data_IF_254881451373
#
_entry.id   IF_254881451373
#
_cell.length_a   1.000
_cell.length_b   1.000
_cell.length_c   1.000
_cell.angle_alpha   90.00
_cell.angle_beta   90.00
_cell.angle_gamma   90.00
#
_symmetry.space_group_name_H-M   'P 1'
#
loop_
_entity.id
_entity.type
_entity.pdbx_description
1 polymer ?
#
# COMPACT_ATOMS: atom_id res chain seq x y z
N UNK A 1 -71.46 -2.79 35.05
CA UNK A 1 -70.71 -3.91 35.72
C UNK A 1 -69.64 -3.57 34.47
N UNK A 2 -68.80 -2.54 34.71
CA UNK A 2 -67.38 -3.18 35.49
C UNK A 2 -66.58 -4.22 35.30
N UNK A 3 -65.63 -2.93 34.38
CA UNK A 3 -64.17 -4.00 34.19
C UNK A 3 -63.37 -4.85 34.91
N UNK A 4 -61.94 -5.40 34.53
CA UNK A 4 -61.05 -4.73 33.94
C UNK A 4 -60.17 -4.96 32.76
N UNK A 5 -59.35 -4.14 32.73
CA UNK A 5 -57.66 -4.64 31.99
C UNK A 5 -57.61 -5.85 31.38
N UNK A 6 -56.49 -5.93 30.54
CA UNK A 6 -54.74 -5.51 30.18
C UNK A 6 -54.57 -5.27 28.80
N UNK A 7 -53.53 -4.16 29.06
CA UNK A 7 -52.51 -3.50 28.16
C UNK A 7 -51.81 -4.49 28.22
N UNK A 8 -50.63 -4.62 26.90
CA UNK A 8 -49.05 -5.16 26.81
C UNK A 8 -48.14 -4.19 25.83
N UNK A 9 -47.78 -3.20 26.41
CA UNK A 9 -46.07 -3.29 26.29
C UNK A 9 -46.08 -3.07 24.91
N UNK A 10 -45.16 -1.74 24.72
CA UNK A 10 -44.42 -1.15 23.64
C UNK A 10 -42.81 -2.52 23.98
N UNK A 11 -42.68 -2.93 22.94
CA UNK A 11 -41.07 -3.46 23.29
C UNK A 11 -40.28 -2.59 21.78
N UNK A 12 -39.46 -2.09 22.71
CA UNK A 12 -38.36 -0.94 22.00
C UNK A 12 -37.63 -1.98 21.48
N UNK A 13 -37.14 -2.82 20.18
CA UNK A 13 -36.13 -3.08 19.75
C UNK A 13 -35.04 -2.23 19.30
N UNK A 14 -34.20 -2.00 20.03
CA UNK A 14 -32.81 -1.15 20.08
C UNK A 14 -32.22 -2.10 19.15
N UNK A 15 -31.39 -1.52 18.11
CA UNK A 15 -30.52 -2.61 17.07
C UNK A 15 -29.62 -3.10 17.37
N UNK A 16 -29.73 -4.37 17.54
CA UNK A 16 -28.30 -5.29 17.23
C UNK A 16 -27.37 -4.45 16.58
N UNK A 17 -26.16 -3.81 17.57
CA UNK A 17 -25.31 -3.64 17.34
C UNK A 17 -23.92 -5.17 16.89
N UNK A 18 -24.08 -5.32 15.58
CA UNK A 18 -23.51 -6.38 14.29
C UNK A 18 -21.77 -5.80 14.91
N UNK A 19 -21.22 -6.75 15.12
CA UNK A 19 -19.82 -6.64 15.06
C UNK A 19 -19.30 -6.63 13.44
N UNK A 20 -18.98 -5.25 13.18
CA UNK A 20 -17.99 -4.87 12.26
C UNK A 20 -17.25 -5.38 12.50
N UNK A 21 -16.73 -6.33 11.83
CA UNK A 21 -15.52 -7.32 11.90
C UNK A 21 -14.28 -6.24 10.76
N UNK A 22 -13.59 -5.54 11.62
CA UNK A 22 -12.55 -4.55 11.29
C UNK A 22 -11.49 -5.93 10.61
N UNK A 23 -11.49 -6.02 9.81
CA UNK A 23 -10.41 -7.10 9.40
C UNK A 23 -9.28 -5.98 9.21
N UNK A 24 -8.51 -6.23 9.99
CA UNK A 24 -7.09 -5.29 10.31
C UNK A 24 -6.25 -5.41 8.59
N UNK A 25 -6.13 -4.86 7.86
CA UNK A 25 -5.40 -4.35 6.60
C UNK A 25 -4.51 -4.05 6.86
N UNK A 26 -3.89 -3.65 7.78
CA UNK A 26 -2.34 -3.39 8.48
C UNK A 26 -1.26 -4.69 8.68
N UNK A 27 -2.05 -5.08 9.25
CA UNK A 27 -1.52 -6.47 9.75
C UNK A 27 -1.31 -7.67 8.31
N UNK A 28 -1.89 -7.65 7.25
CA UNK A 28 -1.37 -8.80 6.32
C UNK A 28 -0.59 -7.99 5.30
N UNK A 29 -0.69 -6.52 5.54
CA UNK A 29 0.27 -5.38 4.56
C UNK A 29 1.49 -5.69 5.40
N UNK A 30 1.93 -5.66 6.80
CA UNK A 30 2.68 -5.48 7.29
C UNK A 30 3.82 -7.07 6.90
N UNK A 31 3.11 -8.00 7.02
CA UNK A 31 3.87 -9.44 5.98
C UNK A 31 4.05 -9.39 4.48
N UNK A 32 3.26 -8.52 4.04
CA UNK A 32 4.03 -8.12 2.46
C UNK A 32 5.25 -7.00 2.75
N UNK A 33 4.56 -5.97 3.27
CA UNK A 33 5.97 -5.20 3.89
C UNK A 33 7.22 -6.01 4.06
N UNK A 34 7.09 -7.12 4.94
CA UNK A 34 8.24 -7.87 5.18
C UNK A 34 9.16 -9.10 4.34
N UNK A 35 7.80 -9.15 3.56
CA UNK A 35 8.28 -10.12 2.44
C UNK A 35 9.30 -9.15 1.08
N UNK A 36 8.74 -8.10 0.52
CA UNK A 36 9.46 -6.78 -0.28
C UNK A 36 10.73 -6.98 0.51
N UNK A 37 10.95 -6.48 1.91
CA UNK A 37 11.90 -6.15 2.51
C UNK A 37 12.64 -7.16 2.66
N UNK A 38 12.51 -8.50 2.80
CA UNK A 38 13.21 -9.83 2.69
C UNK A 38 13.86 -9.81 1.24
N UNK A 39 13.52 -9.63 0.11
CA UNK A 39 13.58 -9.74 -1.18
C UNK A 39 14.22 -8.14 -1.47
N UNK A 40 14.61 -7.18 -0.81
CA UNK A 40 15.28 -6.24 -0.52
C UNK A 40 16.50 -6.25 0.28
N UNK A 41 16.22 -7.29 1.40
CA UNK A 41 17.77 -7.87 1.85
C UNK A 41 18.38 -8.98 1.25
N UNK A 42 17.75 -9.41 0.58
CA UNK A 42 18.19 -10.88 -0.27
C UNK A 42 19.05 -9.75 -1.93
N UNK A 43 19.14 -8.75 -2.12
CA UNK A 43 19.65 -8.17 -3.38
C UNK A 43 20.73 -7.49 -2.60
N UNK A 44 20.99 -7.30 -1.37
CA UNK A 44 21.74 -5.80 -0.62
C UNK A 44 23.38 -7.22 0.24
N UNK A 45 23.08 -8.54 0.24
CA UNK A 45 24.28 -9.37 0.50
C UNK A 45 25.82 -9.16 0.28
N UNK A 46 25.40 -8.17 -1.01
CA UNK A 46 27.29 -7.79 -1.60
C UNK A 46 27.16 -6.55 -1.55
N UNK A 47 27.40 -5.93 -0.31
CA UNK A 47 28.32 -4.55 0.21
C UNK A 47 28.44 -5.20 1.14
N UNK A 48 29.85 -5.12 1.39
CA UNK A 48 30.80 -4.78 2.68
C UNK A 48 30.79 -2.84 2.88
N UNK A 49 29.95 -3.19 4.37
CA UNK A 49 29.99 -1.28 5.01
C UNK A 49 31.56 -1.56 5.82
N UNK A 50 32.16 -0.39 5.75
CA UNK A 50 33.22 0.09 6.45
C UNK A 50 32.86 1.12 7.20
N UNK A 51 32.76 0.91 8.86
CA UNK A 51 32.48 1.07 10.10
C UNK A 51 33.35 2.45 10.21
N UNK A 52 32.31 3.74 10.51
CA UNK A 52 32.88 4.83 11.28
C UNK A 52 32.70 4.96 12.70
N UNK A 53 33.17 5.05 13.72
CA UNK A 53 33.07 5.81 15.27
C UNK A 53 32.41 7.56 15.28
N UNK A 54 31.94 7.18 16.68
CA UNK A 54 31.21 8.40 17.24
C UNK A 54 31.87 9.08 17.81
N UNK A 55 31.46 10.73 17.69
CA UNK A 55 32.16 11.76 17.49
C UNK A 55 30.75 12.28 18.90
N UNK A 56 31.59 12.69 19.85
CA UNK A 56 31.35 13.38 21.29
C UNK A 56 30.73 14.39 21.17
N UNK A 57 29.78 14.66 22.13
CA UNK A 57 29.11 15.91 22.37
C UNK A 57 29.81 16.75 23.36
N UNK A 58 29.80 17.97 22.89
CA UNK A 58 30.03 19.10 23.91
C UNK A 58 29.31 20.33 24.21
N UNK A 59 29.15 20.57 25.02
CA UNK A 59 27.60 21.75 25.78
C UNK A 59 28.09 23.15 25.88
N UNK A 60 27.42 24.41 25.75
CA UNK A 60 27.49 25.49 25.94
C UNK A 60 28.33 26.69 25.57
N UNK A 61 27.98 27.89 25.61
CA UNK A 61 26.89 29.24 25.25
C UNK A 61 26.96 29.93 24.40
N UNK A 62 26.01 30.68 23.71
CA UNK A 62 25.88 31.83 23.26
C UNK A 62 26.27 32.76 23.86
N UNK A 63 27.05 33.99 22.53
CA UNK A 63 27.34 35.10 22.67
C UNK A 63 27.66 35.95 21.96
N UNK A 64 26.64 37.16 21.49
CA UNK A 64 26.27 37.56 20.40
C UNK A 64 27.32 38.60 19.76
N UNK A 65 27.27 38.63 18.69
CA UNK A 65 28.72 39.52 18.19
C UNK A 65 28.24 40.97 17.94
N UNK A 66 28.95 42.12 18.35
CA UNK A 66 28.44 43.64 17.89
C UNK A 66 29.03 43.79 16.83
N UNK A 67 29.03 44.77 16.38
CA UNK A 67 28.76 45.45 14.65
C UNK A 67 30.57 45.60 14.73
N UNK A 68 30.99 45.40 13.16
CA UNK A 68 31.32 45.42 12.44
C UNK A 68 32.47 46.90 12.54
N UNK A 69 34.11 46.76 12.57
CA UNK A 69 34.79 47.81 12.04
C UNK A 69 35.37 47.33 10.75
N UNK A 70 35.33 48.18 9.86
CA UNK A 70 36.05 48.02 8.20
C UNK A 70 37.59 47.18 8.49
N UNK A 71 37.77 46.55 7.16
CA UNK A 71 39.14 46.35 6.76
C UNK A 71 40.59 47.11 7.22
N UNK A 72 41.63 45.90 7.75
CA UNK A 72 42.83 46.35 7.38
C UNK A 72 43.17 45.13 6.55
N UNK A 73 44.05 45.64 5.67
CA UNK A 73 45.08 44.92 4.61
C UNK A 73 45.98 43.55 5.56
N UNK A 74 46.25 42.64 6.54
CA UNK A 74 46.92 42.26 6.91
C UNK A 74 47.72 40.83 6.16
N UNK A 75 48.41 40.65 5.36
CA UNK A 75 48.71 39.75 4.76
C UNK A 75 49.37 38.48 5.51
N UNK A 76 48.83 37.30 6.28
CA UNK A 76 49.56 35.61 6.73
C UNK A 76 48.15 35.32 6.38
N UNK A 77 47.32 35.00 5.37
CA UNK A 77 46.65 34.18 5.26
C UNK A 77 47.71 32.83 4.48
N UNK A 78 48.00 32.07 5.10
CA UNK A 78 48.78 30.78 4.71
C UNK A 78 48.18 30.12 3.31
N UNK A 79 48.66 30.19 2.42
CA UNK A 79 47.93 29.43 1.57
C UNK A 79 46.90 27.95 1.35
N UNK A 80 47.33 27.60 2.51
CA UNK A 80 46.51 26.24 2.59
C UNK A 80 45.64 26.56 3.65
N UNK A 81 45.22 28.02 4.32
CA UNK A 81 43.81 28.12 4.76
C UNK A 81 42.93 28.88 3.20
N UNK A 82 43.66 29.36 2.47
CA UNK A 82 42.74 29.65 1.37
C UNK A 82 42.37 28.51 0.31
N UNK A 83 43.57 27.65 0.80
CA UNK A 83 43.19 26.26 0.19
C UNK A 83 41.94 25.48 0.58
N UNK A 84 41.90 25.36 1.69
CA UNK A 84 41.34 24.48 2.68
C UNK A 84 39.44 25.29 2.51
N UNK A 85 39.50 27.21 2.77
CA UNK A 85 38.20 27.62 2.26
C UNK A 85 38.02 27.25 0.87
N UNK A 86 38.99 27.26 0.10
CA UNK A 86 38.35 26.83 -1.33
C UNK A 86 37.22 25.07 -1.03
N UNK A 87 38.14 24.54 -0.10
CA UNK A 87 37.96 23.04 -0.67
C UNK A 87 36.46 22.81 0.48
N UNK A 88 36.33 23.79 1.05
CA UNK A 88 35.37 23.70 1.90
C UNK A 88 34.02 24.72 1.45
N UNK A 89 33.94 25.46 0.77
CA UNK A 89 33.20 26.08 -0.13
C UNK A 89 32.81 25.36 -1.43
N UNK A 90 33.84 24.20 -2.03
CA UNK A 90 33.01 23.35 -3.05
C UNK A 90 32.61 22.05 -2.19
N UNK A 91 32.90 21.42 -0.90
CA UNK A 91 32.22 20.49 0.05
C UNK A 91 30.69 20.78 -0.06
N UNK A 92 30.73 22.20 0.39
CA UNK A 92 29.64 23.20 1.01
C UNK A 92 28.42 22.90 -0.41
N UNK A 93 28.89 23.41 -1.76
CA UNK A 93 28.14 23.53 -2.60
C UNK A 93 27.43 22.59 -3.20
N UNK A 94 28.49 21.29 -2.98
CA UNK A 94 28.43 19.71 -3.78
C UNK A 94 27.40 19.28 -2.53
N UNK A 95 27.30 19.90 -1.42
CA UNK A 95 26.33 19.05 -0.37
C UNK A 95 24.87 19.94 -0.42
N UNK A 96 24.56 20.81 -0.60
CA UNK A 96 23.76 22.15 -0.81
C UNK A 96 22.78 21.21 -1.92
N UNK A 97 23.71 21.16 -3.24
CA UNK A 97 23.20 21.07 -4.77
C UNK A 97 22.53 19.08 -4.43
N UNK A 98 23.28 18.40 -3.82
CA UNK A 98 22.78 16.85 -3.30
C UNK A 98 21.23 16.41 -2.25
N UNK A 99 21.68 18.13 -2.28
CA UNK A 99 19.76 18.42 -0.72
C UNK A 99 19.14 18.80 -1.84
N UNK A 100 19.39 19.68 -2.62
CA UNK A 100 18.31 20.22 -3.64
C UNK A 100 17.77 19.23 -4.50
N UNK A 101 18.43 18.49 -5.41
CA UNK A 101 17.90 17.28 -5.60
C UNK A 101 17.72 16.09 -4.95
N UNK A 102 17.92 15.58 -3.73
CA UNK A 102 17.11 14.55 -2.89
C UNK A 102 15.51 15.48 -2.67
N UNK A 103 15.41 16.90 -2.30
CA UNK A 103 14.38 17.59 -2.06
C UNK A 103 13.44 17.40 -3.43
N UNK A 104 13.85 18.16 -4.67
CA UNK A 104 12.81 17.81 -5.91
C UNK A 104 12.29 16.66 -6.41
N UNK A 105 13.36 15.35 -6.11
CA UNK A 105 12.25 13.80 -6.10
C UNK A 105 11.81 13.39 -5.32
N UNK A 106 11.79 13.91 -4.10
CA UNK A 106 11.02 13.52 -3.05
C UNK A 106 9.41 13.97 -3.74
N UNK A 107 9.55 15.75 -3.64
CA UNK A 107 8.84 16.35 -4.01
C UNK A 107 7.78 16.01 -5.34
N UNK A 108 8.77 15.31 -6.62
CA UNK A 108 8.25 14.11 -7.62
C UNK A 108 7.57 13.33 -6.96
N UNK A 109 7.69 12.40 -6.09
CA UNK A 109 7.28 11.21 -5.87
C UNK A 109 5.67 11.95 -5.37
N UNK A 110 5.83 12.94 -4.07
CA UNK A 110 4.75 13.14 -3.55
C UNK A 110 3.59 13.60 -4.34
N UNK A 111 3.81 14.34 -5.54
CA UNK A 111 3.08 15.10 -6.37
C UNK A 111 2.62 13.70 -7.34
N UNK A 112 3.52 12.39 -7.95
CA UNK A 112 2.94 11.67 -8.83
C UNK A 112 1.66 10.79 -7.87
N UNK A 113 2.54 10.37 -6.35
CA UNK A 113 1.21 9.89 -5.13
C UNK A 113 -0.40 10.89 -4.99
N UNK A 114 0.39 11.97 -5.39
CA UNK A 114 -0.96 12.81 -5.30
C UNK A 114 -1.67 12.91 -6.64
N UNK A 115 -1.23 12.95 -7.91
CA UNK A 115 -1.55 12.80 -8.96
C UNK A 115 -2.94 11.16 -9.23
N UNK A 116 -1.98 9.92 -8.53
CA UNK A 116 -2.66 8.63 -8.75
C UNK A 116 -4.10 8.72 -7.69
N UNK A 117 -3.88 9.48 -6.50
CA UNK A 117 -5.07 9.80 -5.05
C UNK A 117 -6.17 10.72 -5.92
N UNK A 118 -5.97 11.96 -6.77
CA UNK A 118 -6.54 12.67 -7.28
C UNK A 118 -7.17 11.90 -8.32
N UNK A 119 -6.63 10.66 -9.17
CA UNK A 119 -7.42 10.06 -10.47
C UNK A 119 -8.31 8.80 -9.54
N UNK A 120 -7.90 8.27 -8.48
CA UNK A 120 -8.36 7.13 -8.02
C UNK A 120 -9.76 7.62 -7.19
N UNK A 121 -9.95 8.94 -6.28
CA UNK A 121 -10.84 9.55 -5.75
C UNK A 121 -12.02 9.34 -6.90
N UNK A 122 -12.55 10.33 -7.88
CA UNK A 122 -13.23 10.40 -8.77
C UNK A 122 -14.08 8.73 -9.64
N UNK A 123 -13.21 8.06 -9.62
CA UNK A 123 -12.87 6.99 -10.01
C UNK A 123 -13.54 5.63 -9.28
N UNK A 124 -13.48 5.81 -8.27
CA UNK A 124 -14.46 5.06 -7.00
C UNK A 124 -15.47 5.64 -7.32
N UNK A 125 -15.95 6.71 -6.84
CA UNK A 125 -17.44 7.96 -7.34
C UNK A 125 -17.74 7.27 -7.83
N UNK A 126 -17.57 7.34 -9.55
CA UNK A 126 -18.44 6.66 -10.86
C UNK A 126 -18.52 5.50 -10.44
N UNK A 127 -17.63 4.45 -10.28
CA UNK A 127 -17.60 3.10 -10.20
C UNK A 127 -18.72 2.53 -9.16
N UNK A 128 -18.71 3.30 -7.99
CA UNK A 128 -19.55 2.69 -6.84
C UNK A 128 -20.97 3.25 -7.13
N UNK A 129 -20.94 4.44 -8.12
CA UNK A 129 -22.31 4.30 -8.29
C UNK A 129 -23.10 3.47 -9.78
N UNK A 130 -21.87 2.93 -10.46
CA UNK A 130 -22.50 2.55 -11.50
C UNK A 130 -22.77 0.86 -11.02
N UNK A 131 -21.68 0.57 -10.05
CA UNK A 131 -21.39 -0.88 -9.56
C UNK A 131 -21.64 -1.46 -11.22
N UNK A 132 -20.44 -1.47 -12.17
CA UNK A 132 -20.72 -1.94 -13.46
C UNK A 132 -19.80 -3.78 -13.20
N UNK A 133 -20.01 -4.40 -14.09
CA UNK A 133 -19.85 -5.57 -14.39
C UNK A 133 -18.82 -5.76 -14.85
N UNK A 134 -17.91 -6.62 -14.10
CA UNK A 134 -16.49 -7.33 -14.37
C UNK A 134 -16.51 -8.05 -15.20
N UNK A 135 -16.20 -8.09 -16.25
CA UNK A 135 -16.18 -9.96 -17.37
C UNK A 135 -15.01 -10.63 -17.01
N UNK A 136 -13.98 -10.49 -16.12
CA UNK A 136 -12.77 -10.75 -15.98
C UNK A 136 -13.10 -11.92 -15.07
N UNK A 137 -12.66 -13.38 -15.42
CA UNK A 137 -12.79 -13.98 -14.88
C UNK A 137 -11.96 -15.02 -13.69
N UNK A 138 -11.61 -15.24 -12.93
CA UNK A 138 -10.22 -15.26 -12.02
C UNK A 138 -10.53 -17.03 -11.88
N UNK A 139 -9.71 -17.54 -12.19
CA UNK A 139 -9.68 -18.96 -11.91
C UNK A 139 -8.41 -19.16 -10.82
N UNK A 140 -9.42 -19.87 -9.38
CA UNK A 140 -8.86 -20.48 -8.16
C UNK A 140 -7.60 -21.99 -8.84
N UNK A 141 -8.81 -22.45 -9.44
CA UNK A 141 -8.37 -24.12 -10.04
C UNK A 141 -8.90 -24.45 -11.07
N UNK A 142 -8.14 -25.44 -11.81
CA UNK A 142 -9.26 -26.31 -12.70
C UNK A 142 -10.71 -26.53 -12.78
N UNK A 143 -11.49 -26.02 -11.73
CA UNK A 143 -13.11 -25.79 -11.70
C UNK A 143 -13.74 -25.26 -10.58
N UNK A 144 -13.14 -24.35 -10.04
CA UNK A 144 -13.49 -23.07 -9.50
C UNK A 144 -12.56 -22.02 -9.71
N UNK A 145 -13.40 -21.19 -10.28
CA UNK A 145 -13.84 -19.49 -11.12
C UNK A 145 -14.52 -19.05 -10.11
N UNK A 146 -14.19 -17.77 -10.15
CA UNK A 146 -15.00 -16.24 -9.80
C UNK A 146 -15.63 -15.88 -10.86
N UNK A 147 -16.78 -15.87 -11.42
CA UNK A 147 -17.09 -14.85 -12.91
C UNK A 147 -18.11 -14.05 -12.79
N UNK A 148 -18.94 -13.60 -13.35
CA UNK A 148 -20.01 -12.57 -13.34
C UNK A 148 -20.13 -11.77 -12.45
N UNK A 149 -18.78 -10.86 -12.50
CA UNK A 149 -18.67 -10.01 -11.19
C UNK A 149 -19.07 -9.02 -11.33
N UNK A 150 -19.55 -8.15 -9.69
CA UNK A 150 -20.17 -6.79 -9.94
C UNK A 150 -18.88 -6.02 -9.47
N UNK A 151 -18.87 -4.96 -9.61
CA UNK A 151 -17.88 -4.09 -8.60
C UNK A 151 -18.71 -3.60 -7.56
N UNK A 152 -18.33 -3.75 -6.29
CA UNK A 152 -18.47 -3.70 -5.00
C UNK A 152 -17.99 -2.57 -4.38
N UNK A 153 -17.97 -1.61 -3.72
CA UNK A 153 -17.37 -0.98 -2.24
C UNK A 153 -15.97 -0.13 -2.63
N UNK A 154 -15.66 0.22 -3.38
CA UNK A 154 -13.87 0.81 -3.51
C UNK A 154 -14.06 1.73 -2.65
N UNK A 155 -12.67 1.80 -2.36
CA UNK A 155 -12.21 2.53 -1.01
C UNK A 155 -10.27 3.12 -1.42
N UNK A 156 -10.14 4.04 -1.22
CA UNK A 156 -8.63 4.60 -0.89
C UNK A 156 -8.38 5.37 0.16
N UNK A 157 -7.72 4.93 0.72
CA UNK A 157 -6.64 5.23 1.92
C UNK A 157 -5.29 5.52 1.81
N UNK A 158 -5.13 6.60 2.11
CA UNK A 158 -3.94 7.70 1.97
C UNK A 158 -2.64 8.20 3.54
N UNK A 159 -1.18 7.15 2.88
CA UNK A 159 -1.22 7.82 4.86
C UNK A 159 0.05 8.54 4.48
N UNK A 160 -0.11 9.69 5.48
CA UNK A 160 1.64 10.27 4.96
C UNK A 160 2.56 9.97 6.07
N UNK A 161 3.64 10.32 6.13
CA UNK A 161 5.05 10.13 6.72
C UNK A 161 4.97 10.43 8.12
N UNK A 162 4.62 11.34 8.56
CA UNK A 162 4.41 11.73 9.36
C UNK A 162 2.88 12.40 9.66
N UNK A 163 2.84 13.39 11.11
CA UNK A 163 1.25 13.59 11.52
C UNK A 163 2.09 15.73 11.06
N UNK A 164 2.81 16.11 10.32
CA UNK A 164 2.97 17.13 10.14
C UNK A 164 2.11 17.81 9.02
N UNK A 165 1.61 19.36 8.69
CA UNK A 165 1.04 19.51 7.62
C UNK A 165 1.94 19.47 6.44
N UNK A 166 3.40 19.79 6.59
CA UNK A 166 4.31 19.35 5.22
C UNK A 166 4.70 17.78 4.86
N UNK A 167 3.89 17.29 5.69
CA UNK A 167 4.40 15.53 5.35
C UNK A 167 4.26 14.86 4.18
N UNK A 168 5.02 14.48 3.73
CA UNK A 168 5.05 14.03 1.98
C UNK A 168 4.26 12.65 2.30
N UNK A 169 3.55 12.26 1.48
CA UNK A 169 2.88 10.87 1.06
C UNK A 169 3.41 9.92 1.53
N UNK A 170 3.19 8.72 1.85
CA UNK A 170 4.08 7.63 2.38
C UNK A 170 3.44 6.44 1.29
N UNK A 171 2.03 6.03 1.48
CA UNK A 171 1.64 5.50 0.58
C UNK A 171 0.12 5.94 0.39
N UNK A 172 -0.43 5.02 -0.81
CA UNK A 172 -1.52 4.87 -0.78
C UNK A 172 -2.22 3.80 -1.38
N UNK A 173 -3.27 3.56 -0.99
CA UNK A 173 -4.31 1.93 -1.33
C UNK A 173 -5.18 2.09 -1.72
N UNK A 174 -5.56 1.89 -2.41
CA UNK A 174 -6.98 1.59 -3.58
C UNK A 174 -7.20 -0.23 -2.95
N UNK A 175 -8.32 -0.12 -2.86
CA UNK A 175 -9.19 -1.62 -2.37
C UNK A 175 -10.60 -1.69 -2.71
N UNK A 176 -11.13 -2.57 -3.54
CA UNK A 176 -12.28 -3.40 -3.80
C UNK A 176 -12.66 -4.48 -3.97
N UNK A 177 -14.25 -4.72 -3.85
CA UNK A 177 -14.44 -5.81 -4.05
C UNK A 177 -15.49 -6.38 -4.93
N UNK A 178 -14.82 -7.62 -6.14
CA UNK A 178 -15.69 -8.23 -7.28
C UNK A 178 -16.82 -8.89 -6.40
N UNK A 179 -17.54 -8.57 -6.39
CA UNK A 179 -18.98 -9.33 -5.95
C UNK A 179 -19.51 -10.82 -6.96
N UNK A 180 -19.19 -11.89 -6.92
CA UNK A 180 -20.33 -13.05 -7.64
C UNK A 180 -21.73 -13.03 -7.24
N UNK A 181 -22.40 -13.52 -7.87
CA UNK A 181 -23.76 -13.51 -7.47
C UNK A 181 -24.31 -14.18 -6.71
N UNK A 182 -22.89 -15.26 -6.54
CA UNK A 182 -23.49 -16.39 -5.86
C UNK A 182 -21.64 -17.21 -5.20
N UNK A 183 -22.18 -17.58 -3.89
CA UNK A 183 -20.88 -18.22 -2.84
C UNK A 183 -20.09 -19.48 -3.55
N UNK A 184 -18.95 -19.31 -3.99
CA UNK A 184 -17.68 -20.02 -4.72
C UNK A 184 -17.47 -21.62 -3.93
N UNK A 185 -17.96 -22.65 -4.32
CA UNK A 185 -17.72 -23.85 -3.90
C UNK A 185 -16.42 -24.24 -4.65
N UNK A 186 -15.21 -24.34 -3.46
CA UNK A 186 -13.89 -25.14 -3.48
C UNK A 186 -13.74 -26.90 -2.75
N UNK A 187 -13.50 -27.34 -4.16
CA UNK A 187 -13.56 -29.11 -3.70
C UNK A 187 -12.28 -29.66 -3.82
N UNK A 188 -11.45 -29.91 -2.85
CA UNK A 188 -10.02 -30.16 -2.47
C UNK A 188 -9.63 -31.64 -1.84
N UNK A 189 -8.54 -32.32 -2.13
CA UNK A 189 -8.60 -33.58 -1.12
C UNK A 189 -8.44 -32.83 0.02
N UNK A 190 -8.92 -33.79 1.25
CA UNK A 190 -8.36 -33.60 2.77
C UNK A 190 -6.91 -33.16 3.08
N UNK A 191 -5.84 -34.22 2.50
CA UNK A 191 -4.64 -33.41 2.86
C UNK A 191 -3.67 -32.12 2.01
N UNK A 192 -4.49 -31.77 1.70
CA UNK A 192 -4.35 -30.02 1.04
C UNK A 192 -4.80 -29.15 2.20
N UNK A 193 -5.49 -29.63 3.30
CA UNK A 193 -6.47 -28.61 4.20
C UNK A 193 -5.47 -27.55 4.91
N UNK A 194 -4.23 -27.51 5.21
CA UNK A 194 -3.25 -26.51 5.90
C UNK A 194 -2.62 -25.80 4.54
N UNK A 195 -2.34 -26.41 3.42
CA UNK A 195 -2.43 -25.46 2.14
C UNK A 195 -3.18 -24.75 1.56
N UNK A 196 -4.60 -25.14 1.41
CA UNK A 196 -5.69 -23.93 1.27
C UNK A 196 -6.04 -23.08 2.26
N UNK A 197 -5.83 -23.21 3.44
CA UNK A 197 -5.98 -22.29 4.55
C UNK A 197 -4.77 -21.32 4.37
N UNK A 198 -3.89 -21.54 4.27
CA UNK A 198 -2.80 -20.44 3.62
C UNK A 198 -2.76 -19.55 2.72
N UNK A 199 -3.22 -20.27 1.00
CA UNK A 199 -3.74 -19.31 0.46
C UNK A 199 -5.01 -18.86 0.43
N UNK A 200 -6.02 -19.22 0.75
CA UNK A 200 -7.30 -18.40 1.24
C UNK A 200 -7.07 -17.33 2.28
N UNK A 201 -5.86 -17.68 2.99
CA UNK A 201 -4.99 -16.07 3.41
C UNK A 201 -4.36 -15.29 2.80
N UNK A 202 -3.86 -15.61 2.28
CA UNK A 202 -2.23 -15.02 1.34
C UNK A 202 -3.77 -14.17 0.20
N UNK A 203 -4.74 -15.08 -0.32
CA UNK A 203 -5.76 -14.41 -1.33
C UNK A 203 -6.57 -13.35 -0.93
N UNK A 204 -7.05 -13.28 0.30
CA UNK A 204 -8.08 -12.52 1.63
C UNK A 204 -9.41 -12.92 0.93
N UNK A 205 -9.49 -14.09 0.63
CA UNK A 205 -10.32 -14.99 0.33
C UNK A 205 -11.04 -15.64 1.80
N UNK A 206 -12.72 -15.08 2.14
CA UNK A 206 -13.16 -15.83 3.10
C UNK A 206 -14.23 -16.95 3.16
N UNK A 207 -13.96 -17.98 4.00
CA UNK A 207 -14.94 -18.97 3.90
C UNK A 207 -15.74 -18.78 4.77
N UNK A 208 -17.28 -18.74 4.16
CA UNK A 208 -18.46 -19.02 4.35
C UNK A 208 -18.76 -19.76 6.07
N UNK A 209 -17.87 -20.54 6.12
CA UNK A 209 -18.04 -21.87 7.00
C UNK A 209 -16.87 -22.54 7.06
N UNK A 210 -16.71 -21.65 8.78
CA UNK A 210 -15.28 -21.95 9.13
C UNK A 210 -15.01 -23.47 9.53
N UNK A 211 -16.42 -23.92 9.88
CA UNK A 211 -16.16 -25.56 10.78
C UNK A 211 -15.75 -26.66 9.29
N UNK A 212 -15.84 -26.23 8.08
CA UNK A 212 -15.38 -27.26 7.15
C UNK A 212 -13.92 -27.06 7.28
N UNK A 213 -13.50 -25.79 7.80
CA UNK A 213 -11.71 -25.92 8.10
C UNK A 213 -11.29 -26.12 9.46
N UNK A 214 -11.82 -26.49 10.54
CA UNK A 214 -11.86 -27.32 11.33
C UNK A 214 -11.21 -28.45 11.21
N UNK A 215 -9.66 -28.96 11.68
CA UNK A 215 -8.96 -30.17 11.29
C UNK A 215 -9.78 -31.52 12.19
N UNK A 216 -10.83 -30.70 13.27
CA UNK A 216 -11.53 -31.72 13.98
C UNK A 216 -12.58 -32.15 13.23
N UNK A 217 -12.69 -32.41 12.31
CA UNK A 217 -13.53 -33.45 12.09
C UNK A 217 -13.05 -34.71 11.40
N UNK A 218 -13.85 -35.59 11.11
CA UNK A 218 -13.39 -37.05 11.34
C UNK A 218 -12.66 -36.71 9.83
N UNK A 219 -11.57 -37.50 9.43
CA UNK A 219 -10.81 -37.32 8.57
C UNK A 219 -11.70 -37.70 7.09
N UNK A 220 -11.96 -37.09 6.01
CA UNK A 220 -12.79 -37.38 4.93
C UNK A 220 -11.74 -37.18 3.98
N UNK A 221 -12.27 -38.05 2.73
CA UNK A 221 -11.66 -37.84 1.57
C UNK A 221 -11.30 -36.67 0.85
N UNK A 222 -12.23 -36.00 0.83
CA UNK A 222 -12.39 -34.14 0.35
C UNK A 222 -13.43 -33.53 1.69
N UNK A 223 -12.46 -32.23 0.62
CA UNK A 223 -12.90 -30.91 1.86
C UNK A 223 -14.12 -30.12 0.82
N UNK A 224 -15.07 -29.73 1.19
CA UNK A 224 -15.79 -28.49 0.40
C UNK A 224 -16.13 -27.52 1.03
N UNK A 225 -14.75 -26.24 0.98
CA UNK A 225 -15.21 -25.11 1.34
C UNK A 225 -16.46 -24.12 0.30
N UNK A 226 -16.80 -23.70 1.05
CA UNK A 226 -17.82 -22.24 0.45
C UNK A 226 -17.19 -21.25 1.04
N UNK A 227 -16.56 -20.32 -0.29
CA UNK A 227 -16.08 -19.33 0.07
C UNK A 227 -17.31 -17.88 -0.43
N UNK A 228 -16.84 -17.08 0.43
CA UNK A 228 -17.80 -15.79 0.70
C UNK A 228 -17.71 -15.40 -1.10
N UNK A 229 -18.70 -14.62 -1.55
CA UNK A 229 -19.02 -13.88 -3.17
C UNK A 229 -18.14 -13.10 -3.56
N UNK A 230 -17.56 -12.26 -2.26
CA UNK A 230 -16.67 -11.31 -2.07
C UNK A 230 -15.37 -11.91 -2.59
N UNK A 231 -15.10 -10.75 -3.77
CA UNK A 231 -13.42 -11.06 -4.09
C UNK A 231 -12.33 -10.34 -4.04
N UNK A 232 -11.73 -9.87 -2.88
CA UNK A 232 -11.32 -8.53 -2.74
C UNK A 232 -10.10 -7.91 -3.66
N UNK A 233 -9.57 -7.15 -4.49
CA UNK A 233 -8.68 -6.94 -4.95
C UNK A 233 -8.07 -5.48 -4.71
N UNK A 234 -6.80 -5.07 -4.26
CA UNK A 234 -6.29 -4.14 -3.55
C UNK A 234 -4.93 -3.63 -4.54
N UNK A 235 -5.07 -2.56 -4.43
CA UNK A 235 -3.28 -1.79 -5.30
C UNK A 235 -2.50 -0.86 -4.04
N UNK A 236 -1.42 -1.23 -3.85
CA UNK A 236 -0.89 -0.22 -2.61
C UNK A 236 0.44 0.53 -3.59
N UNK A 237 0.15 1.85 -3.62
CA UNK A 237 1.33 2.67 -4.46
C UNK A 237 2.35 3.03 -3.03
N UNK A 238 3.46 2.65 -3.24
CA UNK A 238 4.39 2.68 -1.71
C UNK A 238 5.47 3.66 -2.46
N UNK A 239 6.02 4.98 -1.64
CA UNK A 239 6.48 5.85 -2.21
C UNK A 239 8.06 5.41 -1.61
N UNK A 240 9.58 5.07 -2.15
CA UNK A 240 10.41 4.52 -2.01
C UNK A 240 11.47 5.68 -2.35
N UNK A 241 11.51 6.92 -1.44
CA UNK A 241 12.30 7.87 -1.06
C UNK A 241 13.87 7.38 -1.43
N UNK A 242 14.51 6.53 -1.28
CA UNK A 242 15.57 6.36 -1.40
C UNK A 242 16.09 5.82 -2.71
N UNK A 243 15.50 5.02 -3.55
CA UNK A 243 15.64 4.40 -4.54
C UNK A 243 14.55 5.69 -5.47
N UNK A 244 14.46 6.48 -4.87
CA UNK A 244 13.34 7.66 -5.74
C UNK A 244 12.33 6.49 -6.72
N UNK A 245 11.21 5.69 -6.89
CA UNK A 245 10.69 5.12 -7.67
C UNK A 245 9.19 4.82 -6.48
N UNK A 246 8.25 4.48 -7.17
CA UNK A 246 6.98 3.91 -6.62
C UNK A 246 7.12 2.43 -6.79
N UNK A 247 6.84 1.87 -5.43
CA UNK A 247 6.93 0.27 -5.51
C UNK A 247 4.92 0.08 -5.63
N UNK A 248 4.92 -0.47 -6.83
CA UNK A 248 3.33 -0.49 -6.85
C UNK A 248 3.23 -2.57 -6.28
N UNK A 249 2.06 -2.66 -5.12
CA UNK A 249 2.10 -4.44 -4.71
C UNK A 249 0.12 -4.39 -5.50
N UNK A 250 0.43 -5.09 -5.62
CA UNK A 250 -1.10 -5.70 -6.06
C UNK A 250 -1.70 -7.09 -5.80
N UNK A 251 -2.87 -7.39 -5.27
CA UNK A 251 -3.29 -8.95 -4.86
C UNK A 251 -4.72 -8.57 -5.72
N UNK A 252 -4.69 -9.98 -6.38
CA UNK A 252 -6.08 -10.21 -7.23
C UNK A 252 -6.19 -9.52 -8.50
N UNK A 253 -5.12 -8.72 -8.95
CA UNK A 253 -5.53 -7.59 -10.02
C UNK A 253 -6.16 -8.37 -11.03
N UNK A 254 -5.18 -9.25 -11.86
CA UNK A 254 -5.23 -9.86 -13.48
C UNK A 254 -5.96 -10.91 -12.65
N UNK A 255 -5.20 -11.71 -12.10
CA UNK A 255 -5.38 -13.18 -11.88
C UNK A 255 -5.17 -13.80 -10.00
N UNK A 256 -5.53 -14.23 -9.52
CA UNK A 256 -5.15 -14.75 -8.12
C UNK A 256 -3.89 -14.43 -7.94
N UNK A 257 -3.15 -14.47 -6.61
CA UNK A 257 -2.18 -14.03 -6.12
C UNK A 257 -1.71 -12.52 -6.03
N UNK A 258 0.03 -12.26 -5.75
CA UNK A 258 0.42 -10.95 -5.53
C UNK A 258 1.36 -11.22 -6.78
N UNK A 259 1.21 -9.53 -6.90
CA UNK A 259 2.43 -9.20 -7.97
C UNK A 259 2.72 -7.21 -7.59
N UNK A 260 4.03 -7.02 -7.57
CA UNK A 260 4.80 -6.45 -7.74
C UNK A 260 5.40 -5.78 -8.90
N UNK A 261 5.43 -4.52 -9.07
CA UNK A 261 5.80 -3.49 -9.92
C UNK A 261 6.92 -2.35 -9.70
N UNK A 262 7.64 -1.83 -10.44
CA UNK A 262 8.10 -0.24 -10.31
C UNK A 262 7.59 0.65 -11.17
N UNK A 263 7.34 1.69 -10.69
CA UNK A 263 6.57 2.62 -11.49
C UNK A 263 7.60 4.12 -11.01
N UNK A 264 7.68 4.64 -12.32
CA UNK A 264 8.56 6.20 -11.84
C UNK A 264 7.31 7.22 -12.09
N UNK A 265 8.68 8.39 -10.91
CA UNK A 265 7.15 9.80 -10.89
C UNK A 265 6.82 10.40 -12.11
N UNK A 266 7.85 10.13 -13.26
CA UNK A 266 7.37 10.66 -14.66
C UNK A 266 6.65 9.55 -14.95
N UNK A 267 6.41 8.82 -15.12
CA UNK A 267 5.63 7.72 -15.87
C UNK A 267 3.70 8.02 -15.27
N UNK A 268 3.58 8.35 -14.12
CA UNK A 268 2.44 8.61 -13.81
C UNK A 268 1.54 9.77 -14.22
N UNK A 269 1.30 9.39 -15.48
CA UNK A 269 0.58 10.26 -16.65
C UNK A 269 -1.04 10.37 -16.46
N UNK A 270 -1.85 11.38 -17.32
CA UNK A 270 -3.31 10.62 -17.12
C UNK A 270 -3.18 9.13 -18.22
N UNK A 271 -2.88 9.17 -19.11
CA UNK A 271 -2.77 7.69 -19.61
C UNK A 271 -2.38 6.81 -19.42
N UNK A 272 -1.53 6.67 -18.26
CA UNK A 272 -1.24 5.87 -17.22
C UNK A 272 -2.27 5.20 -16.69
N UNK A 273 -2.78 6.49 -15.98
CA UNK A 273 -4.02 6.16 -14.60
C UNK A 273 -5.45 5.47 -15.72
N UNK A 274 -5.69 6.24 -16.39
CA UNK A 274 -6.77 6.28 -17.60
C UNK A 274 -6.77 4.07 -17.62
N UNK A 275 -5.55 4.40 -18.19
CA UNK A 275 -5.11 2.79 -18.92
C UNK A 275 -5.88 1.67 -17.43
N UNK A 276 -5.27 1.92 -16.54
CA UNK A 276 -5.29 1.17 -15.11
C UNK A 276 -6.26 1.61 -14.52
N UNK A 277 -7.60 2.40 -14.72
CA UNK A 277 -9.03 2.26 -14.45
C UNK A 277 -9.38 1.70 -15.74
N UNK A 278 -9.08 1.09 -16.76
CA UNK A 278 -9.84 0.58 -17.83
C UNK A 278 -9.53 -1.04 -17.78
N UNK A 279 -8.20 -0.97 -16.49
CA UNK A 279 -7.99 -2.52 -16.72
C UNK A 279 -8.55 -2.73 -15.09
N UNK A 280 -8.81 -1.91 -14.18
CA UNK A 280 -9.79 -2.18 -13.32
C UNK A 280 -11.23 -2.25 -13.22
N UNK A 281 -11.78 -1.69 -14.44
CA UNK A 281 -12.90 -2.10 -15.09
C UNK A 281 -13.01 -3.02 -15.65
N UNK A 282 -12.20 -4.08 -16.00
CA UNK A 282 -11.99 -5.24 -16.88
C UNK A 282 -12.27 -4.66 -18.78
N UNK A 283 -12.47 -3.94 -18.58
CA UNK A 283 -11.93 -3.20 -19.93
C UNK A 283 -10.53 -3.10 -21.06
N UNK A 284 -9.71 -3.91 -20.58
CA UNK A 284 -8.46 -3.96 -20.38
C UNK A 284 -7.83 -5.30 -20.10
N UNK A 285 -7.13 -5.64 -20.72
CA UNK A 285 -6.63 -7.09 -20.01
C UNK A 285 -5.31 -7.26 -20.07
N UNK A 286 -4.41 -6.08 -20.11
CA UNK A 286 -2.89 -6.37 -20.10
C UNK A 286 -2.75 -4.67 -19.16
N UNK A 287 -1.88 -4.90 -18.55
CA UNK A 287 -1.04 -3.92 -17.73
C UNK A 287 -0.49 -2.92 -18.35
N UNK A 288 -0.94 -1.42 -18.23
CA UNK A 288 0.28 -0.36 -18.73
C UNK A 288 1.50 -0.78 -18.46
N UNK A 289 2.60 -0.01 -19.55
CA UNK A 289 4.10 -1.01 -19.92
C UNK A 289 4.71 -0.21 -19.09
N UNK A 290 4.49 0.79 -18.58
CA UNK A 290 5.31 1.80 -17.06
C UNK A 290 5.04 0.97 -16.04
N UNK A 291 4.60 0.02 -16.01
CA UNK A 291 4.42 -1.04 -14.62
C UNK A 291 5.30 -2.27 -15.16
N UNK A 292 6.63 -1.52 -14.54
CA UNK A 292 7.68 -2.69 -14.80
C UNK A 292 7.98 -3.91 -13.83
N UNK A 293 7.63 -5.19 -14.04
CA UNK A 293 7.57 -6.47 -13.27
C UNK A 293 8.88 -6.22 -12.56
N UNK A 294 8.93 -5.99 -11.04
CA UNK A 294 9.78 -6.17 -9.63
C UNK A 294 10.35 -7.89 -9.61
#
# INVERSE_FOLDING_TARGET
MSHPHTEPAAQNQSPEDKPVINFDLSASMADIERRLEEARRSTAHERIEPQHPPLQEATGPMLVPPAAPAAQPGSFESGFLAELAREAAKKQGASLSATQALQARSQSLHDALGRIAGFFTPLIQFANNMEPDISRSYRLDARTAYSNLKWRNAHLETRKQDLSATALLAHITFSVNYCAPEPVLVTRPWNQLDALKAELNNLKLRPIDESELDGKRPKQEWLQVRLAPDFPVHLRFLANYDKGHIDVLSRNLLAFGISSFRLQAEDVTSALLDDLGRVLLSRADKLPAALLPL
#
